data_IF_639637775424
#
_entry.id   IF_639637775424
#
_cell.length_a   1.000
_cell.length_b   1.000
_cell.length_c   1.000
_cell.angle_alpha   90.00
_cell.angle_beta   90.00
_cell.angle_gamma   90.00
#
_symmetry.space_group_name_H-M   'P 1'
#
loop_
_entity.id
_entity.type
_entity.pdbx_description
1 polymer ?
#
# COMPACT_ATOMS: atom_id res chain seq x y z
N UNK A 1 35.35 21.01 -5.48
CA UNK A 1 35.21 20.50 -4.35
C UNK A 1 33.71 19.48 -4.55
N UNK A 2 33.98 18.33 -4.48
CA UNK A 2 32.77 17.11 -4.49
C UNK A 2 32.45 17.50 -3.73
N UNK A 3 30.78 17.73 -3.43
CA UNK A 3 29.92 17.41 -2.32
C UNK A 3 29.61 16.28 -2.87
N UNK A 4 30.41 15.51 -1.35
CA UNK A 4 29.89 14.17 -1.37
C UNK A 4 28.23 14.42 -0.68
N UNK A 5 26.91 13.52 -1.43
CA UNK A 5 25.97 13.42 -0.94
C UNK A 5 25.68 12.50 0.33
N UNK A 6 26.13 12.85 1.81
CA UNK A 6 25.91 12.15 2.23
C UNK A 6 25.07 12.27 3.60
N UNK A 7 23.32 12.40 3.34
CA UNK A 7 22.63 12.24 4.17
C UNK A 7 21.45 12.12 4.02
N UNK A 8 20.87 10.82 3.06
CA UNK A 8 19.20 11.20 2.85
C UNK A 8 18.44 11.22 3.94
N UNK A 9 18.18 12.70 4.65
CA UNK A 9 17.38 12.80 5.87
C UNK A 9 15.61 12.96 4.81
N UNK A 10 15.00 12.31 5.49
CA UNK A 10 13.52 12.41 5.55
C UNK A 10 13.00 12.70 6.45
N UNK A 11 11.69 13.82 5.56
CA UNK A 11 10.38 14.63 6.50
C UNK A 11 9.52 13.50 6.70
N UNK A 12 9.21 12.87 7.44
CA UNK A 12 8.01 11.70 7.66
C UNK A 12 7.20 12.40 8.85
N UNK A 13 5.87 12.91 8.82
CA UNK A 13 4.73 12.98 9.35
C UNK A 13 4.03 11.60 9.26
N UNK A 14 3.64 10.97 10.42
CA UNK A 14 2.73 10.31 11.04
C UNK A 14 2.60 10.10 12.39
N UNK A 15 1.68 8.92 12.77
CA UNK A 15 1.68 8.31 14.35
C UNK A 15 3.14 9.15 15.14
N UNK A 16 2.63 9.75 15.97
CA UNK A 16 4.49 9.74 16.80
C UNK A 16 4.86 8.52 17.20
N UNK A 17 4.38 7.38 17.87
CA UNK A 17 4.87 6.44 18.01
C UNK A 17 5.94 5.68 16.63
N UNK A 18 5.25 5.85 15.79
CA UNK A 18 5.92 5.28 14.60
C UNK A 18 6.88 6.00 14.14
N UNK A 19 6.97 7.17 14.39
CA UNK A 19 7.87 8.49 14.24
C UNK A 19 8.85 8.27 15.23
N UNK A 20 8.66 7.97 16.46
CA UNK A 20 9.93 8.21 17.37
C UNK A 20 10.40 6.79 18.40
N UNK A 21 9.99 5.59 17.59
CA UNK A 21 11.01 4.59 17.21
C UNK A 21 11.30 4.19 16.08
N UNK A 22 12.58 3.15 16.20
CA UNK A 22 13.17 2.58 14.78
C UNK A 22 12.35 1.48 14.14
N UNK A 23 11.65 2.26 13.16
CA UNK A 23 10.54 1.37 12.48
C UNK A 23 11.17 0.62 11.10
N UNK A 24 10.72 -1.04 11.02
CA UNK A 24 11.21 -1.27 9.65
C UNK A 24 10.46 -0.83 8.50
N UNK A 25 10.76 -0.14 7.74
CA UNK A 25 10.15 -0.19 6.12
C UNK A 25 10.10 -1.46 5.61
N UNK A 26 8.90 -1.95 5.04
CA UNK A 26 8.94 -3.22 4.05
C UNK A 26 8.68 -2.88 2.81
N UNK A 27 9.35 -3.02 1.62
CA UNK A 27 9.20 -2.68 0.41
C UNK A 27 9.00 -3.72 -0.17
N UNK A 28 6.86 -3.14 -0.23
CA UNK A 28 6.34 -4.20 -0.60
C UNK A 28 5.40 -4.52 -2.43
N UNK A 29 4.89 -5.08 -2.86
CA UNK A 29 4.02 -5.00 -4.04
C UNK A 29 3.07 -3.79 -3.73
N UNK A 30 3.00 -2.86 -4.49
CA UNK A 30 1.77 -2.01 -4.02
C UNK A 30 0.34 -2.11 -4.72
N UNK A 31 -0.79 -2.04 -3.99
CA UNK A 31 -1.96 -3.50 -4.25
C UNK A 31 -2.48 -3.65 -5.36
N UNK A 32 -2.34 -1.97 -6.34
CA UNK A 32 -2.80 -1.68 -7.60
C UNK A 32 -1.80 -2.26 -8.57
N UNK A 33 -0.85 -1.44 -8.26
CA UNK A 33 0.38 -1.16 -9.46
C UNK A 33 1.12 -2.65 -9.50
N UNK A 34 1.65 -3.40 -8.41
CA UNK A 34 2.25 -4.27 -8.31
C UNK A 34 4.10 -3.87 -8.26
N UNK A 35 3.86 -2.48 -8.25
CA UNK A 35 5.22 -1.51 -7.94
C UNK A 35 5.69 -1.33 -7.13
N UNK A 36 7.09 -1.33 -6.92
CA UNK A 36 7.42 -1.06 -5.05
C UNK A 36 7.25 -0.18 -4.46
N UNK A 37 6.97 -0.13 -3.35
CA UNK A 37 6.21 0.81 -2.58
C UNK A 37 6.59 0.35 -1.13
N UNK A 38 6.74 1.48 0.10
CA UNK A 38 7.20 1.26 1.20
C UNK A 38 6.19 1.27 2.30
N UNK A 39 6.01 0.52 3.01
CA UNK A 39 5.18 -0.01 4.11
C UNK A 39 5.75 -0.21 4.85
N UNK A 40 5.20 0.38 6.56
CA UNK A 40 5.37 0.11 8.05
C UNK A 40 4.17 -0.79 8.63
N UNK A 41 4.87 -2.12 9.27
CA UNK A 41 3.75 -3.08 9.93
C UNK A 41 3.70 -2.54 11.66
N UNK A 42 2.62 -2.14 12.06
CA UNK A 42 2.41 -1.81 13.44
C UNK A 42 1.64 -3.11 14.14
N UNK A 43 2.47 -4.34 14.16
CA UNK A 43 2.55 -5.34 14.72
C UNK A 43 1.59 -5.61 16.54
N UNK A 44 1.76 -4.09 16.87
CA UNK A 44 1.33 -3.65 18.37
C UNK A 44 -0.43 -3.72 18.46
N UNK A 45 -0.87 -2.60 17.60
CA UNK A 45 -2.04 -2.13 17.14
C UNK A 45 -2.21 -3.07 15.75
N UNK A 46 -1.98 -3.65 15.11
CA UNK A 46 -2.97 -4.58 14.13
C UNK A 46 -2.34 -3.85 12.98
N UNK A 47 -1.84 -2.82 12.95
CA UNK A 47 -2.33 -1.51 11.23
C UNK A 47 -1.36 -1.53 10.76
N UNK A 48 -1.60 -1.14 9.35
CA UNK A 48 -0.46 -0.95 8.25
C UNK A 48 -0.54 0.19 8.20
N UNK A 49 0.52 1.25 7.81
CA UNK A 49 1.05 1.78 7.37
C UNK A 49 2.08 2.45 5.90
N UNK A 50 1.40 3.03 4.89
CA UNK A 50 2.28 3.11 3.78
C UNK A 50 2.65 4.86 3.31
N UNK A 51 4.10 4.69 2.86
CA UNK A 51 4.84 6.07 3.00
C UNK A 51 4.16 6.58 1.95
N UNK A 52 3.87 7.85 1.53
CA UNK A 52 3.45 8.19 0.53
C UNK A 52 4.57 9.77 0.46
N UNK A 53 4.88 9.86 -0.62
CA UNK A 53 5.64 11.39 -0.59
C UNK A 53 4.65 12.41 -1.26
N UNK A 54 4.53 13.65 -0.72
CA UNK A 54 4.27 14.82 -1.18
C UNK A 54 5.35 15.56 -1.66
N UNK A 55 5.80 15.77 -2.86
CA UNK A 55 6.50 16.70 -3.89
C UNK A 55 6.34 17.50 -4.42
N UNK A 56 6.37 18.83 -5.30
CA UNK A 56 6.12 20.08 -5.69
C UNK A 56 7.77 20.79 -6.11
N UNK A 57 7.37 20.52 -7.23
CA UNK A 57 8.91 21.25 -7.43
C UNK A 57 9.02 22.93 -6.76
N UNK A 58 10.22 22.70 -6.48
CA UNK A 58 10.77 24.30 -6.47
C UNK A 58 10.73 24.52 -4.68
N UNK A 59 10.79 23.43 -3.87
CA UNK A 59 9.96 23.86 -2.71
C UNK A 59 11.63 23.19 -1.98
N UNK A 60 12.01 23.95 -0.72
CA UNK A 60 12.17 23.19 0.04
C UNK A 60 12.03 23.28 1.64
N UNK A 61 12.54 22.56 2.39
CA UNK A 61 12.41 23.18 3.73
C UNK A 61 13.03 23.67 4.52
N UNK A 62 12.63 24.62 5.52
CA UNK A 62 13.82 24.70 6.59
C UNK A 62 13.74 24.44 8.20
N UNK A 63 14.78 23.89 8.37
CA UNK A 63 14.23 23.15 10.02
C UNK A 63 15.24 23.27 10.67
N UNK A 64 14.59 23.61 12.34
CA UNK A 64 15.30 24.15 13.22
C UNK A 64 15.87 22.12 13.84
N UNK A 65 16.99 22.52 14.17
CA UNK A 65 17.12 21.24 14.78
C UNK A 65 16.81 21.25 15.91
N UNK A 66 16.30 19.76 16.40
CA UNK A 66 15.57 19.38 18.08
C UNK A 66 16.49 20.03 18.90
N UNK A 67 17.86 20.15 18.70
CA UNK A 67 19.19 20.69 19.47
C UNK A 67 19.78 21.62 19.64
N UNK A 68 18.95 22.35 18.42
CA UNK A 68 19.22 24.23 18.17
C UNK A 68 18.49 25.05 18.77
N UNK A 69 17.69 24.11 19.93
CA UNK A 69 16.84 24.72 20.67
C UNK A 69 17.64 25.28 22.28
N UNK A 70 18.44 24.13 22.30
CA UNK A 70 18.84 24.30 23.56
C UNK A 70 20.47 24.52 23.66
N UNK A 71 21.21 24.83 22.75
CA UNK A 71 22.59 25.07 22.55
C UNK A 71 22.32 26.48 21.58
N UNK A 72 23.00 27.89 22.42
CA UNK A 72 23.18 28.94 21.55
C UNK A 72 24.10 28.98 19.97
N UNK A 73 23.90 28.62 19.13
CA UNK A 73 24.22 28.68 18.13
C UNK A 73 24.43 27.25 17.15
N UNK A 74 23.06 26.37 17.78
CA UNK A 74 22.72 25.11 16.69
C UNK A 74 22.77 25.47 15.47
N UNK A 75 23.20 24.52 14.37
CA UNK A 75 22.91 24.56 13.12
C UNK A 75 21.37 24.49 12.63
N UNK A 76 20.43 25.32 12.10
CA UNK A 76 19.59 24.62 11.35
C UNK A 76 19.74 23.34 9.86
N UNK A 77 18.79 22.59 9.25
CA UNK A 77 19.00 22.05 8.30
C UNK A 77 18.09 22.75 6.98
N UNK A 78 18.74 22.70 5.75
CA UNK A 78 18.01 22.82 4.50
C UNK A 78 17.67 21.90 4.10
N UNK A 79 16.44 20.89 4.01
CA UNK A 79 16.29 20.04 2.93
C UNK A 79 15.83 20.36 1.31
N UNK A 80 16.82 20.30 0.25
CA UNK A 80 16.66 20.79 -0.83
C UNK A 80 15.28 20.01 -1.81
N UNK A 81 15.18 19.08 -1.68
CA UNK A 81 13.89 17.94 -2.44
C UNK A 81 12.38 18.90 -2.08
N UNK A 82 12.41 19.34 -1.02
CA UNK A 82 10.85 19.92 -0.47
C UNK A 82 10.00 18.41 -0.20
N UNK A 83 10.51 17.32 -0.55
CA UNK A 83 9.25 16.47 -0.24
C UNK A 83 9.19 16.29 1.56
N UNK A 84 7.49 15.91 1.50
CA UNK A 84 7.24 15.95 2.80
C UNK A 84 6.55 13.99 2.85
N UNK A 85 6.85 13.42 3.26
CA UNK A 85 6.63 11.61 3.49
C UNK A 85 4.91 11.62 4.78
N UNK A 86 4.41 10.99 4.52
CA UNK A 86 3.30 11.21 5.06
C UNK A 86 3.19 9.09 5.25
N UNK A 87 3.32 8.79 6.49
CA UNK A 87 2.84 7.51 6.95
C UNK A 87 1.04 7.53 7.17
N UNK A 88 0.70 6.67 6.00
CA UNK A 88 -1.32 7.11 5.74
C UNK A 88 -1.18 5.53 6.35
N UNK A 89 -2.62 5.47 7.21
CA UNK A 89 -2.93 4.56 7.41
C UNK A 89 -3.60 3.09 6.43
N UNK A 90 -3.74 2.31 6.01
CA UNK A 90 -4.14 1.20 5.15
C UNK A 90 -4.45 0.20 6.11
N UNK A 91 -5.25 -0.30 5.42
CA UNK A 91 -6.31 -1.34 6.15
C UNK A 91 -5.28 -2.32 5.31
N UNK A 92 -4.46 -3.53 5.92
CA UNK A 92 -3.48 -4.66 6.02
C UNK A 92 -4.09 -5.69 4.31
N UNK A 93 -5.34 -5.56 4.53
CA UNK A 93 -6.35 -6.87 3.54
C UNK A 93 -6.19 -6.38 2.43
N UNK A 94 -5.56 -4.73 1.95
CA UNK A 94 -5.18 -4.44 0.11
C UNK A 94 -3.91 -4.71 0.24
N UNK A 95 -2.88 -4.90 0.95
CA UNK A 95 -2.15 -5.68 1.06
C UNK A 95 -2.05 -7.21 0.65
N UNK A 96 -3.01 -7.63 1.40
CA UNK A 96 -2.86 -9.35 1.35
C UNK A 96 -3.37 -9.77 -0.30
N UNK A 97 -3.90 -8.87 -0.76
CA UNK A 97 -5.26 -9.12 -1.96
C UNK A 97 -3.92 -9.51 -3.34
N UNK A 98 -2.95 -8.88 -3.60
CA UNK A 98 -2.27 -8.75 -4.68
C UNK A 98 -1.23 -10.13 -4.26
N UNK A 99 -1.04 -10.72 -3.01
CA UNK A 99 0.16 -11.55 -2.34
C UNK A 99 -1.21 -13.14 -2.74
N UNK A 100 -2.29 -13.14 -1.53
CA UNK A 100 -3.38 -14.23 -2.13
C UNK A 100 -3.52 -14.59 -3.65
N UNK A 101 -3.70 -16.13 -3.57
CA UNK A 101 -4.07 -16.68 -4.65
C UNK A 101 -5.52 -16.22 -5.45
N UNK A 102 -5.61 -16.19 -6.20
CA UNK A 102 -6.93 -15.55 -6.98
C UNK A 102 -7.66 -16.98 -6.93
N UNK A 103 -8.98 -16.75 -6.06
CA UNK A 103 -9.89 -18.38 -5.50
C UNK A 103 -10.20 -18.75 -6.82
N UNK A 104 -10.06 -20.06 -6.90
CA UNK A 104 -10.45 -20.87 -8.20
C UNK A 104 -11.48 -21.87 -7.58
N UNK A 105 -12.54 -22.49 -8.59
CA UNK A 105 -13.66 -23.70 -8.04
C UNK A 105 -13.14 -24.40 -7.24
N UNK A 106 -11.65 -24.50 -7.43
CA UNK A 106 -10.71 -25.68 -6.56
C UNK A 106 -9.36 -25.26 -5.91
N UNK A 107 -9.88 -24.31 -5.08
CA UNK A 107 -8.55 -23.40 -4.18
C UNK A 107 -8.13 -24.56 -2.90
N UNK A 108 -6.86 -25.03 -3.21
CA UNK A 108 -6.88 -25.67 -2.04
C UNK A 108 -6.62 -24.65 -0.84
N UNK A 109 -6.45 -25.31 0.16
CA UNK A 109 -6.15 -24.75 1.72
C UNK A 109 -4.35 -24.76 1.40
N UNK A 110 -3.61 -23.62 1.78
CA UNK A 110 -2.27 -23.16 1.81
C UNK A 110 -1.92 -22.63 3.04
N UNK A 111 -1.00 -23.11 3.60
CA UNK A 111 -0.27 -22.51 5.02
C UNK A 111 -0.05 -21.25 4.51
N UNK A 112 0.36 -20.20 5.53
CA UNK A 112 1.23 -19.26 5.24
C UNK A 112 2.39 -18.97 4.98
N UNK A 113 2.96 -19.73 5.11
CA UNK A 113 4.38 -19.64 4.54
C UNK A 113 4.15 -19.95 2.77
N UNK A 114 3.53 -20.83 2.77
CA UNK A 114 3.35 -21.68 1.27
C UNK A 114 2.74 -19.85 -0.04
N UNK A 115 1.66 -19.00 1.05
CA UNK A 115 1.14 -18.41 0.16
C UNK A 115 1.97 -17.44 0.17
N UNK A 116 2.72 -16.74 1.00
CA UNK A 116 4.10 -15.41 1.07
C UNK A 116 5.26 -16.08 0.34
N UNK A 117 5.78 -17.25 0.21
CA UNK A 117 6.74 -17.61 -0.15
C UNK A 117 6.04 -17.75 -2.13
N UNK A 118 5.12 -18.33 -2.25
CA UNK A 118 4.68 -18.32 -4.17
C UNK A 118 4.10 -17.18 -4.20
N UNK A 119 3.57 -16.43 -3.50
CA UNK A 119 3.60 -14.31 -3.43
C UNK A 119 4.70 -13.80 -4.06
N UNK A 120 5.85 -14.18 -2.85
CA UNK A 120 6.91 -13.34 -3.14
C UNK A 120 7.94 -13.56 -4.56
N UNK A 121 8.04 -14.89 -5.12
CA UNK A 121 8.80 -15.32 -6.34
C UNK A 121 7.64 -14.76 -7.06
N UNK A 122 6.27 -14.37 -7.31
CA UNK A 122 5.70 -14.78 -8.55
C UNK A 122 5.69 -12.87 -8.59
N UNK A 123 5.54 -12.46 -7.99
CA UNK A 123 6.05 -10.68 -7.40
C UNK A 123 7.51 -10.21 -8.11
N UNK A 124 8.48 -10.76 -7.00
CA UNK A 124 9.92 -10.90 -7.66
C UNK A 124 9.91 -10.90 -9.32
N UNK A 125 9.53 -12.40 -9.75
CA UNK A 125 9.74 -12.88 -11.39
C UNK A 125 8.89 -11.33 -12.20
N UNK A 126 7.86 -10.81 -11.57
CA UNK A 126 7.10 -9.23 -12.57
C UNK A 126 7.68 -8.49 -12.33
N UNK A 127 8.63 -8.23 -11.29
CA UNK A 127 9.25 -7.28 -11.12
C UNK A 127 10.80 -7.15 -11.75
N UNK A 128 11.24 -8.02 -12.02
CA UNK A 128 12.90 -8.29 -12.45
C UNK A 128 12.04 -8.13 -14.31
N UNK A 129 11.11 -8.70 -14.49
CA UNK A 129 10.76 -8.83 -15.87
C UNK A 129 10.44 -7.72 -16.58
N UNK A 130 9.57 -6.29 -15.69
CA UNK A 130 8.98 -4.80 -16.11
C UNK A 130 10.52 -4.39 -15.88
N UNK A 131 11.91 -4.28 -14.79
CA UNK A 131 12.89 -4.03 -15.08
C UNK A 131 13.81 -4.46 -16.00
N UNK A 132 13.67 -5.57 -16.73
CA UNK A 132 14.71 -5.73 -17.72
C UNK A 132 14.06 -5.43 -19.01
N UNK A 133 12.68 -5.43 -18.83
CA UNK A 133 11.78 -4.51 -20.18
C UNK A 133 12.08 -3.42 -20.58
N UNK A 134 12.35 -2.29 -19.44
CA UNK A 134 12.87 -0.58 -19.30
C UNK A 134 14.37 -1.05 -19.97
N UNK A 135 15.30 -1.68 -19.13
CA UNK A 135 16.58 -2.01 -19.36
C UNK A 135 16.79 -2.10 -20.80
N UNK A 136 15.95 -3.00 -21.31
CA UNK A 136 16.28 -3.65 -23.17
C UNK A 136 15.24 -2.40 -23.62
N UNK A 137 14.76 -1.40 -23.15
CA UNK A 137 15.20 -0.16 -24.01
C UNK A 137 16.08 1.08 -23.68
N UNK A 138 16.17 1.48 -22.61
CA UNK A 138 17.66 1.77 -22.67
C UNK A 138 18.88 0.96 -23.12
N UNK A 139 19.42 0.31 -23.83
CA UNK A 139 20.16 -0.77 -24.16
C UNK A 139 20.37 0.19 -25.44
N UNK A 140 19.25 0.27 -25.83
CA UNK A 140 19.42 1.05 -27.18
C UNK A 140 20.54 2.62 -27.14
N UNK A 141 20.84 3.22 -26.24
CA UNK A 141 21.21 3.75 -25.80
C UNK A 141 22.77 3.90 -24.92
N UNK A 142 23.11 2.59 -24.32
CA UNK A 142 24.49 2.29 -23.27
C UNK A 142 24.48 1.32 -23.23
N UNK A 143 25.62 0.66 -23.58
CA UNK A 143 26.40 -0.53 -23.29
C UNK A 143 26.41 -0.70 -21.69
N UNK A 144 25.61 -1.30 -21.30
CA UNK A 144 26.12 -2.00 -19.36
C UNK A 144 25.45 -2.56 -18.53
N UNK A 145 24.05 -2.29 -18.96
CA UNK A 145 22.97 -2.90 -17.69
C UNK A 145 23.06 -4.65 -18.18
N UNK A 146 23.62 -4.96 -16.56
CA UNK A 146 22.98 -6.52 -17.56
C UNK A 146 21.70 -7.17 -16.90
N UNK A 147 20.88 -7.96 -17.67
CA UNK A 147 19.91 -8.32 -17.35
C UNK A 147 20.06 -9.17 -15.80
N UNK A 148 18.82 -8.57 -15.09
CA UNK A 148 18.35 -9.50 -14.10
C UNK A 148 17.78 -10.75 -13.98
N UNK A 149 17.98 -12.50 -13.41
CA UNK A 149 17.28 -13.32 -13.51
C UNK A 149 16.14 -13.53 -12.86
N UNK A 150 15.26 -13.81 -13.72
CA UNK A 150 13.86 -13.79 -13.40
C UNK A 150 13.46 -15.06 -12.21
N UNK A 151 14.45 -16.45 -12.56
CA UNK A 151 14.15 -17.05 -11.41
C UNK A 151 15.27 -17.08 -10.22
N UNK A 152 15.67 -16.49 -9.90
CA UNK A 152 17.17 -16.13 -9.01
C UNK A 152 16.63 -15.61 -7.83
N UNK A 153 15.49 -15.36 -8.07
CA UNK A 153 15.37 -14.43 -6.45
C UNK A 153 13.33 -14.81 -5.73
N UNK A 154 13.84 -14.01 -4.66
CA UNK A 154 12.64 -14.35 -3.57
C UNK A 154 12.57 -12.52 -3.18
N UNK A 155 11.41 -12.24 -3.35
CA UNK A 155 11.21 -10.80 -2.55
C UNK A 155 11.28 -10.94 -0.92
N UNK A 156 11.96 -10.57 -0.10
CA UNK A 156 12.12 -10.79 0.72
C UNK A 156 11.33 -9.82 2.02
N UNK A 157 11.34 -8.81 1.81
CA UNK A 157 9.73 -8.24 2.38
C UNK A 157 8.78 -8.28 2.48
N UNK A 158 8.61 -9.51 0.85
CA UNK A 158 6.86 -9.78 1.39
C UNK A 158 6.70 -10.93 2.54
N UNK A 159 7.57 -11.99 2.47
CA UNK A 159 8.00 -12.78 3.39
C UNK A 159 8.19 -12.65 4.65
N UNK A 160 8.81 -11.15 4.88
CA UNK A 160 8.81 -10.82 6.05
C UNK A 160 7.44 -9.91 6.28
N UNK A 161 6.83 -9.36 5.82
CA UNK A 161 5.31 -9.08 5.56
C UNK A 161 4.55 -10.64 5.95
N UNK A 162 4.54 -11.47 5.42
CA UNK A 162 4.32 -12.92 6.07
C UNK A 162 4.19 -13.35 7.42
N UNK A 163 5.06 -13.14 8.06
CA UNK A 163 5.59 -13.08 9.20
C UNK A 163 5.30 -12.45 10.09
N UNK A 164 5.03 -11.23 10.20
CA UNK A 164 3.95 -10.43 10.86
C UNK A 164 2.21 -10.38 11.55
N UNK A 165 2.25 -10.35 12.79
CA UNK A 165 1.01 -10.29 13.27
C UNK A 165 -0.12 -9.67 12.70
N UNK A 166 -0.25 -8.42 12.36
CA UNK A 166 -0.48 -7.59 11.25
C UNK A 166 -0.97 -8.34 9.77
N UNK A 167 -0.01 -9.34 9.12
CA UNK A 167 -0.81 -9.92 8.25
C UNK A 167 -1.45 -11.34 8.83
N UNK A 168 -0.86 -11.51 9.50
CA UNK A 168 -1.54 -13.22 10.27
C UNK A 168 -3.00 -12.66 10.64
N UNK A 169 -3.55 -11.66 11.50
CA UNK A 169 -4.85 -11.32 11.62
C UNK A 169 -5.54 -10.90 10.31
N UNK A 170 -4.98 -10.27 9.51
CA UNK A 170 -5.62 -9.72 8.33
C UNK A 170 -6.20 -11.10 7.53
N UNK A 171 -5.24 -12.43 7.33
CA UNK A 171 -5.35 -13.50 6.95
C UNK A 171 -6.58 -14.34 7.17
N UNK A 172 -6.49 -14.30 8.51
CA UNK A 172 -7.43 -14.86 9.22
C UNK A 172 -8.86 -14.00 9.75
N UNK A 173 -8.97 -13.10 8.88
CA UNK A 173 -10.28 -11.82 9.22
C UNK A 173 -10.64 -12.25 7.24
N UNK A 174 -10.16 -12.68 6.77
CA UNK A 174 -10.43 -12.43 4.88
C UNK A 174 -10.82 -13.84 4.48
N UNK A 175 -10.03 -15.00 5.07
CA UNK A 175 -9.69 -16.48 4.44
C UNK A 175 -10.56 -17.33 5.27
N UNK A 176 -11.24 -18.40 4.81
CA UNK A 176 -11.54 -19.50 5.40
C UNK A 176 -10.50 -20.61 6.08
N UNK A 177 -10.26 -20.95 7.51
CA UNK A 177 -9.04 -20.79 7.84
C UNK A 177 -9.67 -22.80 8.97
N UNK A 178 -8.30 -23.23 8.46
CA UNK A 178 -8.79 -24.92 8.57
C UNK A 178 -7.54 -25.28 9.24
N UNK A 179 -7.76 -25.57 10.75
CA UNK A 179 -6.75 -25.44 11.88
C UNK A 179 -6.00 -27.37 10.94
N UNK A 180 -4.81 -27.56 10.73
CA UNK A 180 -4.26 -28.60 10.66
C UNK A 180 -3.38 -29.23 11.65
N UNK A 181 -3.12 -28.95 12.06
CA UNK A 181 -2.66 -28.97 14.24
C UNK A 181 -2.78 -27.37 15.22
N UNK A 182 -2.59 -27.36 16.18
CA UNK A 182 -2.40 -27.05 17.36
C UNK A 182 -2.07 -25.33 16.70
N UNK A 183 -0.82 -25.69 16.41
CA UNK A 183 0.18 -24.70 15.90
C UNK A 183 -0.05 -24.01 14.33
N UNK A 184 -0.46 -24.71 13.42
CA UNK A 184 -0.13 -24.70 11.97
C UNK A 184 -1.90 -24.84 11.19
N UNK A 185 -2.19 -23.34 10.81
CA UNK A 185 -3.46 -23.49 10.03
C UNK A 185 -3.39 -23.07 8.40
N UNK A 186 -4.49 -23.64 7.84
CA UNK A 186 -4.22 -23.53 6.54
C UNK A 186 -5.30 -22.38 6.00
N UNK A 187 -4.78 -21.71 5.33
CA UNK A 187 -5.55 -20.52 4.83
C UNK A 187 -6.23 -20.62 3.02
N UNK A 188 -7.84 -20.09 3.13
CA UNK A 188 -8.19 -20.22 1.23
C UNK A 188 -8.80 -18.55 1.33
N UNK A 189 -8.42 -17.74 0.25
CA UNK A 189 -9.25 -16.63 0.59
C UNK A 189 -11.18 -16.84 0.34
N UNK A 190 -11.93 -16.02 1.10
CA UNK A 190 -13.32 -16.34 1.15
C UNK A 190 -13.79 -15.26 0.36
N UNK A 191 -14.06 -15.39 -0.60
CA UNK A 191 -14.80 -14.70 -1.39
C UNK A 191 -15.90 -14.00 -0.98
N UNK A 192 -16.65 -14.28 0.12
CA UNK A 192 -17.99 -14.07 0.41
C UNK A 192 -17.63 -13.04 1.78
N UNK A 193 -16.99 -13.13 2.26
CA UNK A 193 -16.35 -12.65 3.21
C UNK A 193 -15.44 -11.38 2.47
N UNK A 194 -14.80 -10.72 1.76
CA UNK A 194 -14.01 -10.33 1.53
C UNK A 194 -15.06 -9.50 0.77
N UNK A 195 -15.72 -9.61 0.13
CA UNK A 195 -16.90 -8.65 -0.46
C UNK A 195 -17.91 -8.31 0.87
N UNK A 196 -18.03 -8.87 2.26
CA UNK A 196 -18.60 -8.40 2.94
C UNK A 196 -17.84 -7.20 3.42
N UNK A 197 -16.41 -7.49 3.95
CA UNK A 197 -15.53 -6.48 3.92
C UNK A 197 -15.43 -5.30 3.17
N UNK A 198 -15.08 -5.05 1.92
CA UNK A 198 -15.20 -4.23 0.98
C UNK A 198 -16.56 -3.57 0.70
N UNK A 199 -17.30 -4.51 0.99
CA UNK A 199 -19.04 -3.74 1.23
C UNK A 199 -19.22 -2.67 2.49
N UNK A 200 -18.78 -3.01 3.47
CA UNK A 200 -18.43 -2.42 4.54
C UNK A 200 -17.74 -1.25 4.40
N UNK A 201 -16.66 -1.42 3.87
CA UNK A 201 -15.66 -0.07 3.33
C UNK A 201 -16.25 1.01 2.66
N UNK A 202 -17.12 0.30 1.29
CA UNK A 202 -17.68 1.35 0.48
C UNK A 202 -18.85 2.07 1.08
N UNK A 203 -19.23 1.55 1.93
CA UNK A 203 -20.75 2.09 2.51
C UNK A 203 -19.88 3.41 3.95
N UNK A 204 -18.90 3.09 4.83
CA UNK A 204 -17.83 4.11 5.12
C UNK A 204 -17.91 4.81 4.56
N UNK A 205 -16.84 5.20 3.36
CA UNK A 205 -16.73 5.34 2.44
C UNK A 205 -18.21 6.87 2.21
N UNK A 206 -19.09 6.04 1.82
CA UNK A 206 -19.97 6.64 1.46
C UNK A 206 -20.77 7.48 2.35
N UNK A 207 -20.28 7.09 3.41
CA UNK A 207 -21.63 7.62 4.64
C UNK A 207 -20.59 8.71 4.81
N UNK A 208 -19.15 9.36 4.94
CA UNK A 208 -17.97 10.02 4.98
C UNK A 208 -18.00 10.96 3.91
N UNK A 209 -18.16 10.85 2.81
CA UNK A 209 -19.04 11.78 1.68
C UNK A 209 -20.26 13.03 1.84
N UNK A 210 -20.73 12.08 2.26
CA UNK A 210 -22.18 12.90 3.23
C UNK A 210 -21.87 13.74 4.36
N UNK A 211 -21.58 13.07 5.28
CA UNK A 211 -20.96 14.30 6.45
C UNK A 211 -20.26 14.80 6.13
N UNK A 212 -19.07 14.91 5.30
CA UNK A 212 -18.13 16.17 5.08
C UNK A 212 -18.27 16.36 3.81
N UNK A 213 -18.69 17.31 3.24
CA UNK A 213 -18.35 18.05 2.08
C UNK A 213 -17.32 19.02 1.88
N UNK A 214 -16.43 19.12 2.78
CA UNK A 214 -15.63 20.00 3.05
C UNK A 214 -14.35 19.13 2.65
N UNK A 215 -14.24 17.62 2.74
CA UNK A 215 -13.07 17.02 2.49
C UNK A 215 -13.19 16.78 0.65
N UNK A 216 -11.71 16.45 0.12
CA UNK A 216 -11.45 16.31 -1.02
C UNK A 216 -12.63 15.32 -1.88
N UNK A 217 -12.96 14.14 -0.98
CA UNK A 217 -14.40 13.41 -1.79
C UNK A 217 -15.56 14.00 -1.91
N UNK A 218 -16.21 14.86 -0.85
CA UNK A 218 -17.06 15.47 -0.77
C UNK A 218 -17.32 16.52 -1.45
N UNK A 219 -15.84 17.45 -2.18
CA UNK A 219 -15.66 18.65 -3.36
C UNK A 219 -15.78 17.31 -4.83
N UNK A 220 -15.52 16.80 -5.38
CA UNK A 220 -15.33 15.96 -5.79
C UNK A 220 -16.31 14.80 -6.50
N UNK A 221 -16.95 14.47 -5.31
CA UNK A 221 -18.87 14.32 -5.75
C UNK A 221 -19.47 15.20 -5.84
N UNK A 222 -19.35 17.02 -5.09
CA UNK A 222 -20.07 17.92 -5.77
C UNK A 222 -20.00 18.36 -7.03
N UNK A 223 -18.78 17.87 -7.59
CA UNK A 223 -18.38 18.39 -9.33
C UNK A 223 -18.74 17.61 -10.34
N UNK A 224 -19.02 16.06 -9.61
CA UNK A 224 -19.95 15.03 -10.57
C UNK A 224 -21.67 15.78 -10.83
N UNK A 225 -21.62 16.00 -9.74
CA UNK A 225 -23.39 16.68 -10.12
C UNK A 225 -23.95 17.35 -10.30
N UNK A 226 -24.91 17.35 -10.97
CA UNK A 226 -25.55 18.73 -11.65
C UNK A 226 -26.26 19.56 -10.34
N UNK A 227 -26.74 20.95 -10.63
CA UNK A 227 -27.26 21.77 -9.34
C UNK A 227 -28.46 21.52 -8.95
N UNK A 228 -29.21 20.35 -10.06
CA UNK A 228 -30.45 19.64 -9.73
C UNK A 228 -30.87 18.40 -9.62
N UNK A 229 -29.41 17.55 -9.42
CA UNK A 229 -29.36 16.10 -9.25
C UNK A 229 -30.30 15.67 -8.19
N UNK A 230 -30.99 14.99 -8.41
CA UNK A 230 -32.09 13.54 -7.29
C UNK A 230 -31.04 13.01 -6.79
N UNK A 231 -31.83 12.64 -5.27
CA UNK A 231 -31.29 11.96 -4.19
C UNK A 231 -30.49 10.23 -4.80
N UNK A 232 -31.64 9.91 -5.19
CA UNK A 232 -30.38 8.83 -6.65
C UNK A 232 -29.77 9.18 -7.11
N UNK A 233 -29.59 9.90 -7.97
CA UNK A 233 -28.46 10.50 -8.81
C UNK A 233 -27.22 10.38 -7.73
N UNK A 234 -27.11 11.11 -6.90
CA UNK A 234 -26.58 11.57 -5.54
C UNK A 234 -26.06 10.49 -5.07
N UNK A 235 -26.68 9.80 -4.55
CA UNK A 235 -26.17 7.90 -4.31
C UNK A 235 -25.67 7.32 -5.54
N UNK A 236 -26.03 7.44 -6.22
CA UNK A 236 -25.57 6.63 -7.66
C UNK A 236 -23.92 6.96 -7.60
N UNK A 237 -23.73 8.23 -7.79
CA UNK A 237 -22.08 9.40 -7.90
C UNK A 237 -21.37 9.03 -7.30
N UNK A 238 -21.78 8.64 -5.24
CA UNK A 238 -21.40 8.42 -4.39
C UNK A 238 -20.66 6.91 -4.46
N UNK A 239 -21.81 6.07 -5.05
CA UNK A 239 -21.14 4.72 -5.09
C UNK A 239 -20.30 4.52 -5.90
N UNK A 240 -20.15 5.23 -6.69
CA UNK A 240 -19.58 4.84 -7.99
C UNK A 240 -17.79 5.79 -7.80
N UNK A 241 -18.00 6.96 -7.21
CA UNK A 241 -16.44 7.76 -6.42
C UNK A 241 -16.13 6.94 -5.58
N UNK A 242 -16.76 5.91 -4.51
CA UNK A 242 -16.66 4.98 -3.45
C UNK A 242 -15.73 3.74 -4.15
N UNK A 243 -16.30 2.95 -5.39
CA UNK A 243 -16.00 1.86 -6.01
C UNK A 243 -14.57 2.63 -6.16
N UNK A 244 -14.11 4.06 -7.06
CA UNK A 244 -13.23 4.52 -7.84
C UNK A 244 -12.07 4.47 -6.81
N UNK A 245 -12.33 4.87 -5.22
CA UNK A 245 -11.35 5.08 -4.54
C UNK A 245 -10.81 3.56 -3.73
N UNK A 246 -11.74 2.50 -3.83
CA UNK A 246 -11.25 1.09 -3.37
C UNK A 246 -10.32 0.65 -4.66
N UNK A 247 -10.77 1.25 -6.24
CA UNK A 247 -10.19 0.45 -7.09
C UNK A 247 -8.55 1.19 -7.03
N UNK A 248 -8.52 2.10 -6.56
CA UNK A 248 -6.96 2.91 -6.32
C UNK A 248 -6.06 1.78 -5.53
N UNK A 249 -6.58 0.67 -4.85
CA UNK A 249 -5.89 -0.09 -3.44
C UNK A 249 -6.07 -1.14 -4.13
N UNK A 250 -6.43 -1.67 -5.05
CA UNK A 250 -6.85 -2.88 -5.52
C UNK A 250 -6.43 -3.81 -7.13
N UNK A 251 -6.22 -4.66 -6.90
CA UNK A 251 -5.80 -5.10 -8.03
C UNK A 251 -6.80 -4.98 -9.40
N UNK A 252 -7.05 -4.78 -10.68
CA UNK A 252 -7.88 -5.13 -11.74
C UNK A 252 -8.58 -6.21 -11.78
N UNK A 253 -7.60 -7.64 -11.48
CA UNK A 253 -8.55 -8.79 -11.06
C UNK A 253 -9.74 -8.95 -9.58
N UNK A 254 -9.09 -8.23 -9.06
CA UNK A 254 -9.65 -8.16 -7.29
C UNK A 254 -11.05 -7.21 -7.53
N UNK A 255 -10.80 -6.38 -8.37
CA UNK A 255 -12.01 -5.74 -8.45
C UNK A 255 -12.87 -6.02 -9.63
N UNK A 256 -12.56 -6.30 -10.60
CA UNK A 256 -13.81 -7.27 -11.44
C UNK A 256 -14.61 -8.50 -10.59
N UNK A 257 -14.19 -9.33 -9.65
CA UNK A 257 -14.19 -10.17 -9.21
C UNK A 257 -15.11 -9.89 -7.96
N UNK A 258 -15.06 -8.63 -7.20
CA UNK A 258 -15.54 -8.21 -6.10
C UNK A 258 -16.66 -7.29 -6.83
N UNK A 259 -16.10 -6.36 -7.23
CA UNK A 259 -17.08 -4.60 -7.09
C UNK A 259 -18.08 -4.73 -8.19
N UNK A 260 -18.01 -5.87 -8.72
CA UNK A 260 -18.75 -5.86 -10.16
C UNK A 260 -19.88 -6.71 -9.55
N UNK A 261 -20.31 -7.28 -8.57
CA UNK A 261 -21.14 -7.51 -7.65
C UNK A 261 -21.95 -6.76 -6.71
N UNK A 262 -21.07 -5.92 -6.71
CA UNK A 262 -21.57 -4.39 -5.50
C UNK A 262 -22.40 -3.17 -5.97
#
# INVERSE_FOLDING_TARGET
MTTSHEDGRLIIAGPSRLVEEEQRFLLLPHPRTHAPAYFVMDDEQGEAYELQAVSKERRSWMLNGRQAAVEEGGQGWVMQDGSLHLLLPLDPIFLLLPLLPVPTTSSSYLTSDDIFDSAASRHYAARVKAYNALAGQSQAQNEGVAALDEDAGIWEDVVAFGRSKTAQKALERCCDVQAISPTLSAYRPSLPTLRSILHAKLQALCTTMETDYSATLGRTLAKRLEFNATEEQVARERIKLGKEVLMGYMSAEWGKMILDEL
#
